data_IF_779656134735
#
_entry.id   IF_779656134735
#
_cell.length_a   1.000
_cell.length_b   1.000
_cell.length_c   1.000
_cell.angle_alpha   90.00
_cell.angle_beta   90.00
_cell.angle_gamma   90.00
#
_symmetry.space_group_name_H-M   'P 1'
#
loop_
_entity.id
_entity.type
_entity.pdbx_description
1 polymer ?
#
# COMPACT_ATOMS: atom_id res chain seq x y z
N UNK A 1 21.82 -11.28 9.05
CA UNK A 1 21.71 -11.34 7.24
C UNK A 1 21.55 -10.03 6.31
N UNK A 2 22.14 -10.20 5.13
CA UNK A 2 22.18 -9.03 4.38
C UNK A 2 21.14 -9.08 3.52
N UNK A 3 20.52 -7.51 4.12
CA UNK A 3 19.11 -7.71 3.10
C UNK A 3 19.22 -7.74 1.42
N UNK A 4 18.68 -9.00 0.76
CA UNK A 4 18.21 -9.11 -0.25
C UNK A 4 17.06 -9.73 -0.57
N UNK A 5 16.46 -8.98 -1.50
CA UNK A 5 15.42 -8.55 -2.70
C UNK A 5 14.85 -10.23 -2.53
N UNK A 6 15.02 -11.42 -2.98
CA UNK A 6 14.86 -12.30 -2.74
C UNK A 6 14.28 -12.56 -1.31
N UNK A 7 14.56 -12.71 -0.50
CA UNK A 7 15.20 -13.37 0.91
C UNK A 7 13.43 -12.38 1.24
N UNK A 8 13.52 -11.46 0.78
CA UNK A 8 12.35 -10.65 1.72
C UNK A 8 11.03 -11.03 1.00
N UNK A 9 11.31 -11.19 -0.34
CA UNK A 9 9.94 -12.04 -0.83
C UNK A 9 9.52 -13.37 -0.61
N UNK A 10 10.86 -13.86 -0.14
CA UNK A 10 10.58 -15.36 0.16
C UNK A 10 9.77 -15.56 1.47
N UNK A 11 10.21 -14.49 2.63
CA UNK A 11 9.77 -14.73 4.03
C UNK A 11 8.30 -14.11 3.57
N UNK A 12 7.87 -13.07 2.97
CA UNK A 12 6.88 -12.77 2.44
C UNK A 12 5.39 -13.44 1.65
N UNK A 13 6.46 -14.39 0.94
CA UNK A 13 5.58 -15.42 0.54
C UNK A 13 5.26 -16.68 1.62
N UNK A 14 5.80 -16.61 2.71
CA UNK A 14 5.73 -17.55 3.59
C UNK A 14 4.44 -17.26 4.54
N UNK A 15 4.36 -15.73 4.63
CA UNK A 15 3.36 -14.82 5.41
C UNK A 15 2.18 -15.28 5.02
N UNK A 16 2.23 -15.11 3.14
CA UNK A 16 0.76 -15.29 2.93
C UNK A 16 0.42 -16.59 2.99
N UNK A 17 1.54 -17.69 2.43
CA UNK A 17 1.01 -18.84 2.89
C UNK A 17 0.02 -19.05 3.58
N UNK A 18 0.68 -19.05 4.85
CA UNK A 18 0.29 -19.22 6.36
C UNK A 18 -1.05 -18.50 6.77
N UNK A 19 -0.87 -17.60 6.32
CA UNK A 19 -2.10 -16.81 7.05
C UNK A 19 -3.22 -16.35 6.14
N UNK A 20 -2.82 -17.04 4.99
CA UNK A 20 -4.15 -16.37 3.81
C UNK A 20 -5.81 -16.37 4.31
N UNK A 21 -5.68 -17.09 4.91
CA UNK A 21 -7.41 -17.27 5.34
C UNK A 21 -7.90 -15.63 6.65
N UNK A 22 -6.88 -15.59 7.31
CA UNK A 22 -6.93 -14.26 7.83
C UNK A 22 -6.48 -13.36 6.73
N UNK A 23 -5.51 -12.83 5.96
CA UNK A 23 -4.85 -11.97 5.25
C UNK A 23 -6.58 -11.91 4.18
N UNK A 24 -7.38 -12.91 4.10
CA UNK A 24 -8.32 -12.85 2.73
C UNK A 24 -9.24 -11.92 3.19
N UNK A 25 -9.59 -12.41 4.51
CA UNK A 25 -10.62 -11.34 5.25
C UNK A 25 -10.06 -9.72 5.56
N UNK A 26 -8.96 -9.49 5.60
CA UNK A 26 -8.50 -8.19 5.74
C UNK A 26 -8.11 -7.54 4.39
N UNK A 27 -7.93 -8.41 3.51
CA UNK A 27 -7.93 -7.64 1.95
C UNK A 27 -9.28 -7.54 1.47
N UNK A 28 -10.16 -7.96 1.65
CA UNK A 28 -11.85 -7.93 1.10
C UNK A 28 -12.03 -6.45 1.26
N UNK A 29 -12.48 -6.61 3.05
CA UNK A 29 -12.68 -5.01 3.23
C UNK A 29 -11.90 -3.96 3.61
N UNK A 30 -10.57 -4.07 3.71
CA UNK A 30 -10.11 -2.82 4.21
C UNK A 30 -9.37 -2.49 2.61
N UNK A 31 -8.95 -2.97 1.87
CA UNK A 31 -8.07 -2.83 0.24
C UNK A 31 -9.69 -3.37 -1.28
N UNK A 32 -10.19 -4.24 -1.14
CA UNK A 32 -11.09 -4.57 -2.75
C UNK A 32 -11.87 -3.13 -1.94
N UNK A 33 -12.98 -3.65 -1.25
CA UNK A 33 -14.10 -2.79 -0.95
C UNK A 33 -13.75 -1.30 -1.21
N UNK A 34 -13.06 -0.43 -0.53
CA UNK A 34 -12.17 1.09 -0.61
C UNK A 34 -12.01 1.45 -2.32
N UNK A 35 -10.88 0.49 -2.34
CA UNK A 35 -10.37 0.38 -3.82
C UNK A 35 -11.88 0.31 -5.17
N UNK A 36 -12.79 -1.02 -4.78
CA UNK A 36 -13.33 -0.52 -5.95
C UNK A 36 -14.85 0.37 -5.77
N UNK A 37 -14.58 0.47 -4.98
CA UNK A 37 -15.71 1.94 -4.48
C UNK A 37 -15.03 3.29 -5.30
N UNK A 38 -13.67 3.26 -4.91
CA UNK A 38 -13.15 4.62 -5.80
C UNK A 38 -13.20 4.40 -7.06
N UNK A 39 -12.61 3.46 -7.64
CA UNK A 39 -12.86 2.69 -9.28
C UNK A 39 -14.15 2.85 -9.77
N UNK A 40 -15.18 2.86 -8.94
CA UNK A 40 -16.85 3.50 -9.14
C UNK A 40 -17.62 4.41 -9.30
N UNK A 41 -16.96 4.88 -8.64
CA UNK A 41 -16.95 6.84 -8.53
C UNK A 41 -16.54 7.00 -9.44
N UNK A 42 -14.96 6.60 -9.80
CA UNK A 42 -14.00 7.95 -10.65
C UNK A 42 -15.27 7.33 -12.01
N UNK A 43 -15.22 6.32 -12.42
CA UNK A 43 -16.29 5.77 -13.64
C UNK A 43 -17.59 6.72 -14.13
N UNK A 44 -18.02 7.28 -12.82
CA UNK A 44 -19.42 7.71 -12.61
C UNK A 44 -18.76 9.41 -13.11
N UNK A 45 -17.74 10.04 -13.29
CA UNK A 45 -17.11 11.07 -12.95
C UNK A 45 -17.13 11.63 -14.06
N UNK A 46 -17.46 10.59 -15.11
CA UNK A 46 -16.88 10.99 -16.62
C UNK A 46 -15.08 11.63 -17.12
N UNK A 47 -14.45 11.54 -15.77
CA UNK A 47 -13.63 12.45 -16.03
C UNK A 47 -12.22 12.06 -17.55
N UNK A 48 -12.06 10.48 -17.77
CA UNK A 48 -11.66 10.12 -18.67
C UNK A 48 -12.19 10.69 -20.25
N UNK A 49 -12.80 10.99 -20.01
CA UNK A 49 -13.59 11.77 -21.64
C UNK A 49 -12.77 13.33 -22.05
N UNK A 50 -12.53 13.85 -20.80
CA UNK A 50 -11.77 15.33 -21.09
C UNK A 50 -10.16 15.38 -21.82
N UNK A 51 -10.28 16.07 -22.94
CA UNK A 51 -9.17 15.55 -23.57
C UNK A 51 -8.36 17.57 -23.42
N UNK A 52 -9.04 18.17 -23.06
CA UNK A 52 -8.12 19.69 -22.97
C UNK A 52 -7.58 19.40 -21.09
N UNK A 53 -5.87 19.46 -21.09
CA UNK A 53 -5.78 19.25 -19.58
C UNK A 53 -6.46 20.26 -18.87
N UNK A 54 -6.30 21.64 -18.98
CA UNK A 54 -6.48 22.69 -18.10
C UNK A 54 -8.49 22.86 -17.95
N UNK A 55 -9.22 21.61 -18.41
CA UNK A 55 -10.53 21.71 -18.20
C UNK A 55 -10.39 20.05 -17.43
N UNK A 56 -9.57 19.30 -17.98
CA UNK A 56 -9.26 18.40 -16.99
C UNK A 56 -8.80 18.11 -15.54
N UNK A 57 -8.05 19.27 -15.53
CA UNK A 57 -7.39 19.37 -14.04
C UNK A 57 -8.68 20.53 -13.43
N UNK A 58 -9.62 21.66 -13.54
CA UNK A 58 -10.88 22.11 -12.98
C UNK A 58 -11.82 21.04 -12.91
N UNK A 59 -11.81 20.02 -13.50
CA UNK A 59 -12.64 18.82 -13.34
C UNK A 59 -12.17 17.89 -12.27
N UNK A 60 -11.05 17.69 -12.38
CA UNK A 60 -10.20 16.97 -11.05
C UNK A 60 -10.50 17.55 -9.70
N UNK A 61 -10.13 19.12 -10.07
CA UNK A 61 -10.02 19.98 -8.47
C UNK A 61 -11.90 19.97 -8.30
N UNK A 62 -12.75 19.72 -9.21
CA UNK A 62 -14.22 19.73 -8.61
C UNK A 62 -14.62 18.66 -8.13
N UNK A 63 -14.19 17.19 -8.29
CA UNK A 63 -14.64 15.95 -8.19
C UNK A 63 -14.00 15.83 -6.89
N UNK A 64 -12.27 16.32 -6.71
CA UNK A 64 -11.95 16.15 -4.74
C UNK A 64 -12.19 16.72 -4.12
N UNK A 65 -13.20 18.05 -4.38
CA UNK A 65 -13.47 18.49 -3.17
C UNK A 65 -14.82 18.25 -2.79
N UNK A 66 -15.92 17.74 -4.16
CA UNK A 66 -17.60 17.40 -3.95
C UNK A 66 -16.83 15.99 -3.60
N UNK A 67 -15.72 15.24 -3.40
CA UNK A 67 -15.66 13.56 -3.05
C UNK A 67 -14.94 13.73 -2.02
N UNK A 68 -14.58 14.57 -1.35
CA UNK A 68 -13.51 14.89 -0.26
C UNK A 68 -13.85 13.24 1.01
N UNK A 69 -14.67 14.09 1.44
CA UNK A 69 -14.90 12.93 2.48
C UNK A 69 -15.18 11.24 2.10
N UNK A 70 -15.80 11.59 0.84
CA UNK A 70 -15.31 9.61 0.88
C UNK A 70 -14.07 9.15 0.28
N UNK A 71 -13.12 10.36 -0.59
CA UNK A 71 -11.75 9.74 -0.80
C UNK A 71 -11.04 9.74 0.50
N UNK A 72 -11.27 10.41 1.66
CA UNK A 72 -10.24 10.09 3.06
C UNK A 72 -10.92 8.96 3.63
N UNK A 73 -11.89 8.63 3.59
CA UNK A 73 -12.82 7.35 4.26
C UNK A 73 -12.24 6.13 3.39
N UNK A 74 -11.99 5.80 2.19
CA UNK A 74 -10.77 5.21 1.19
C UNK A 74 -10.07 4.68 1.83
N UNK A 75 -9.39 6.14 1.82
CA UNK A 75 -7.90 6.24 2.81
C UNK A 75 -7.02 5.81 3.65
N UNK A 76 -8.55 6.38 4.87
CA UNK A 76 -8.13 5.39 6.00
C UNK A 76 -8.22 4.25 6.39
N UNK A 77 -9.59 3.58 5.48
CA UNK A 77 -9.39 1.91 5.61
C UNK A 77 -8.67 1.27 5.13
N UNK A 78 -8.11 1.74 4.02
CA UNK A 78 -6.23 1.08 3.76
C UNK A 78 -5.31 1.29 4.47
N UNK A 79 -5.28 2.52 5.05
CA UNK A 79 -4.30 2.88 6.14
C UNK A 79 -4.26 1.68 7.92
N UNK A 80 -5.67 1.55 7.86
CA UNK A 80 -5.89 0.69 8.87
C UNK A 80 -5.80 -0.42 8.45
N UNK A 81 -5.69 -1.04 7.12
CA UNK A 81 -5.88 -2.05 6.93
C UNK A 81 -3.96 -2.55 6.57
N UNK A 82 -3.32 -1.86 6.08
CA UNK A 82 -1.99 -1.61 6.66
C UNK A 82 -1.27 -1.96 7.72
N UNK A 83 -2.11 -1.07 8.58
CA UNK A 83 -1.42 -0.91 10.10
C UNK A 83 -1.82 -2.19 10.73
N UNK A 84 -3.14 -2.77 10.36
CA UNK A 84 -3.56 -4.36 11.08
C UNK A 84 -2.61 -5.29 10.45
N UNK A 85 -2.45 -5.49 9.47
CA UNK A 85 -1.64 -6.11 9.00
C UNK A 85 0.00 -5.78 9.69
N UNK A 86 0.40 -4.83 9.90
CA UNK A 86 1.82 -5.04 10.19
C UNK A 86 1.83 -5.15 12.18
N UNK A 87 0.26 -4.75 12.88
CA UNK A 87 0.29 -5.48 14.20
C UNK A 87 0.82 -6.86 14.26
N UNK A 88 -0.14 -7.45 13.20
CA UNK A 88 -0.48 -8.84 13.49
C UNK A 88 0.57 -9.55 13.38
N UNK A 89 1.66 -9.08 12.17
CA UNK A 89 3.27 -9.78 11.93
C UNK A 89 4.40 -9.32 13.34
N UNK A 90 3.85 -7.93 13.63
CA UNK A 90 5.04 -7.34 14.32
C UNK A 90 4.96 -7.53 15.82
N UNK A 91 4.04 -8.13 16.30
CA UNK A 91 3.63 -7.99 17.47
C UNK A 91 2.86 -9.26 17.62
N UNK A 92 4.38 -10.50 18.04
CA UNK A 92 4.31 -11.89 18.42
C UNK A 92 3.20 -11.53 19.69
N UNK A 93 2.11 -12.66 19.55
CA UNK A 93 1.12 -12.89 20.35
C UNK A 93 -0.37 -13.91 20.07
N UNK A 94 -0.91 -14.40 20.73
CA UNK A 94 -1.79 -15.46 20.43
C UNK A 94 -3.31 -14.60 20.75
N UNK A 95 -3.26 -13.52 19.59
CA UNK A 95 -4.21 -12.45 19.33
C UNK A 95 -4.76 -12.98 18.74
N UNK A 96 -6.30 -12.56 18.72
CA UNK A 96 -7.57 -13.08 17.76
C UNK A 96 -7.61 -12.16 16.40
N UNK A 97 -8.26 -11.99 15.58
CA UNK A 97 -7.88 -11.03 14.38
C UNK A 97 -8.91 -9.79 14.84
N UNK A 98 -9.54 -10.04 15.63
CA UNK A 98 -10.84 -9.12 16.91
C UNK A 98 -10.07 -8.46 17.48
N UNK A 99 -8.92 -8.81 17.77
CA UNK A 99 -8.22 -8.27 18.91
C UNK A 99 -7.20 -7.27 18.52
N UNK A 100 -6.64 -7.66 17.53
CA UNK A 100 -5.90 -7.22 16.42
C UNK A 100 -6.21 -5.91 15.97
N UNK A 101 -7.73 -6.14 15.04
CA UNK A 101 -8.40 -4.69 14.55
C UNK A 101 -8.86 -3.82 15.98
N UNK A 102 -8.79 -3.92 16.75
CA UNK A 102 -9.19 -3.15 17.96
C UNK A 102 -7.75 -2.39 18.64
N UNK A 103 -6.83 -3.04 18.59
CA UNK A 103 -5.39 -2.74 18.73
C UNK A 103 -5.11 -1.46 17.81
N UNK A 104 -5.59 -1.81 16.17
CA UNK A 104 -5.42 -0.82 15.14
C UNK A 104 -6.08 -0.01 15.47
N UNK A 105 -7.13 0.33 16.35
CA UNK A 105 -7.90 1.11 16.22
C UNK A 105 -7.59 2.04 16.81
N UNK A 106 -7.07 1.76 18.50
CA UNK A 106 -7.00 2.83 19.43
C UNK A 106 -5.33 2.94 18.99
N UNK A 107 -4.74 2.67 18.03
CA UNK A 107 -3.25 3.19 18.00
C UNK A 107 -3.51 3.94 16.28
N UNK A 108 -4.27 3.63 15.72
CA UNK A 108 -4.55 4.29 14.23
C UNK A 108 -4.33 5.79 14.08
N UNK A 109 -4.74 7.11 14.84
CA UNK A 109 -3.70 8.20 14.86
C UNK A 109 -2.12 7.99 14.63
N UNK A 110 -1.17 7.37 15.09
CA UNK A 110 0.04 7.41 14.87
C UNK A 110 0.54 6.91 13.69
N UNK A 111 -0.21 5.65 13.26
CA UNK A 111 -0.20 5.42 12.07
C UNK A 111 -0.22 6.56 11.16
N UNK A 112 -1.97 7.37 10.92
CA UNK A 112 -2.44 8.06 10.03
C UNK A 112 -1.32 9.17 10.11
N UNK A 113 -1.00 9.64 11.06
CA UNK A 113 0.29 10.74 11.53
C UNK A 113 1.70 10.40 10.64
N UNK A 114 2.09 9.12 10.91
CA UNK A 114 3.52 8.76 10.37
C UNK A 114 3.52 8.10 8.72
N UNK A 115 2.06 8.34 8.54
CA UNK A 115 2.04 8.15 6.55
C UNK A 115 2.15 9.45 6.49
N UNK A 116 1.18 10.15 6.85
CA UNK A 116 0.83 11.30 6.43
C UNK A 116 2.38 12.14 5.99
N UNK A 117 3.08 12.27 7.48
CA UNK A 117 4.68 12.98 7.18
C UNK A 117 5.47 12.26 6.21
N UNK A 118 5.28 10.77 5.73
CA UNK A 118 6.14 10.20 4.86
C UNK A 118 5.82 10.64 3.23
N UNK A 119 4.21 10.96 3.17
CA UNK A 119 3.69 10.97 1.78
C UNK A 119 4.30 12.58 1.80
N UNK A 120 4.24 13.71 2.61
CA UNK A 120 4.44 14.98 2.76
C UNK A 120 6.07 15.18 1.82
N UNK A 121 6.83 14.06 3.07
CA UNK A 121 7.97 14.03 2.53
C UNK A 121 9.01 13.93 1.39
N UNK A 122 7.50 12.78 0.73
CA UNK A 122 8.08 12.14 -0.66
C UNK A 122 7.54 13.37 -1.53
N UNK A 123 6.12 14.14 -1.11
CA UNK A 123 5.81 14.80 -2.28
C UNK A 123 6.66 16.06 -2.13
N UNK A 124 7.63 16.57 -0.92
CA UNK A 124 8.26 17.72 -1.18
C UNK A 124 9.65 17.53 -1.72
N UNK A 125 10.16 16.19 -2.01
CA UNK A 125 11.27 15.69 -2.47
C UNK A 125 10.91 15.28 -3.76
N UNK A 126 9.87 14.84 -4.39
CA UNK A 126 9.65 15.04 -5.98
C UNK A 126 9.53 16.28 -6.40
N UNK A 127 8.27 16.91 -5.43
CA UNK A 127 8.58 18.51 -6.34
C UNK A 127 10.37 19.05 -6.49
N UNK A 128 11.15 18.66 -6.03
CA UNK A 128 12.32 19.28 -6.02
C UNK A 128 13.11 18.34 -7.22
N UNK A 129 12.82 16.95 -7.34
CA UNK A 129 13.63 16.02 -8.31
C UNK A 129 12.97 15.06 -8.15
N UNK A 130 12.64 13.90 -8.71
CA UNK A 130 12.32 12.60 -8.40
C UNK A 130 13.51 11.91 -7.78
N UNK A 131 14.81 11.96 -7.72
CA UNK A 131 15.75 11.03 -7.06
C UNK A 131 15.24 11.51 -5.24
N UNK A 132 15.33 12.95 -4.72
CA UNK A 132 15.32 13.24 -3.59
C UNK A 132 14.10 12.79 -2.90
N UNK A 133 12.49 12.67 -4.02
CA UNK A 133 11.40 11.82 -3.46
C UNK A 133 11.85 10.83 -3.24
N UNK A 134 12.37 9.83 -4.15
CA UNK A 134 12.85 8.38 -4.03
C UNK A 134 13.61 7.55 -2.75
N UNK A 135 14.36 9.18 -2.26
CA UNK A 135 15.22 8.70 -1.61
C UNK A 135 14.18 8.93 -0.13
N UNK A 136 13.49 10.00 -0.10
CA UNK A 136 12.34 10.19 1.07
C UNK A 136 11.84 9.14 1.16
N UNK A 137 11.13 8.59 0.41
CA UNK A 137 10.09 7.40 0.42
C UNK A 137 11.01 5.95 1.06
N UNK A 138 12.21 5.51 0.15
CA UNK A 138 12.96 4.25 0.75
C UNK A 138 13.60 4.63 2.71
N UNK A 139 13.53 5.75 2.98
CA UNK A 139 13.96 6.01 3.98
C UNK A 139 13.10 6.03 5.05
N UNK A 140 11.57 6.57 4.84
CA UNK A 140 10.74 6.46 5.70
C UNK A 140 9.42 5.05 5.47
N UNK A 141 10.33 4.54 4.75
CA UNK A 141 9.49 3.08 4.17
C UNK A 141 9.25 1.85 5.58
N UNK A 142 10.07 1.89 6.02
CA UNK A 142 10.34 1.04 7.59
C UNK A 142 9.42 1.93 8.88
N UNK A 143 9.00 3.13 8.73
CA UNK A 143 8.82 3.66 9.89
C UNK A 143 7.29 3.26 10.34
N UNK A 144 6.62 2.52 9.70
CA UNK A 144 5.73 2.19 10.47
C UNK A 144 5.37 0.99 10.60
N UNK A 145 6.17 -0.05 10.06
CA UNK A 145 6.90 -1.21 10.61
C UNK A 145 7.61 -0.85 11.64
N UNK A 146 8.31 -0.17 12.36
CA UNK A 146 9.08 0.34 13.39
C UNK A 146 8.34 1.03 14.47
N UNK A 147 7.33 1.61 14.24
CA UNK A 147 5.92 1.92 15.41
C UNK A 147 4.84 0.18 15.39
N UNK A 148 4.94 -0.05 14.64
CA UNK A 148 3.97 -1.54 14.57
C UNK A 148 4.77 -2.44 15.68
N UNK A 149 6.09 -2.95 15.28
CA UNK A 149 6.82 -3.35 16.34
C UNK A 149 6.95 -3.26 17.80
N UNK A 150 7.26 -1.72 18.10
CA UNK A 150 7.56 -1.53 19.59
C UNK A 150 6.28 -0.28 19.83
N UNK A 151 5.51 -1.00 20.79
CA UNK A 151 4.34 -0.45 21.46
C UNK A 151 4.74 0.62 22.24
N UNK A 152 4.16 1.97 22.38
CA UNK A 152 4.32 2.75 23.13
C UNK A 152 5.64 3.61 23.09
N UNK A 153 6.46 3.21 21.77
CA UNK A 153 8.09 3.84 21.73
C UNK A 153 7.78 5.38 21.37
N UNK A 154 6.63 5.82 20.52
CA UNK A 154 6.08 7.25 20.00
C UNK A 154 6.66 7.10 18.55
N UNK A 155 6.10 8.83 18.05
CA UNK A 155 6.28 8.50 16.59
C UNK A 155 7.88 9.02 16.09
N UNK A 156 8.93 9.96 16.97
CA UNK A 156 9.93 10.30 16.60
C UNK A 156 10.73 9.03 16.82
N UNK A 157 10.73 8.29 17.82
CA UNK A 157 11.77 7.14 17.79
C UNK A 157 11.17 5.98 16.77
N UNK A 158 9.88 5.80 16.53
CA UNK A 158 9.83 5.25 15.03
C UNK A 158 10.02 5.75 13.87
N UNK A 159 10.37 6.72 13.55
CA UNK A 159 11.22 7.98 12.23
C UNK A 159 12.82 7.21 12.65
N UNK A 160 13.29 7.50 13.66
CA UNK A 160 14.59 7.36 14.15
C UNK A 160 15.02 5.52 13.53
N UNK A 161 14.36 4.69 13.95
CA UNK A 161 14.56 3.34 13.64
C UNK A 161 14.31 3.24 12.19
N UNK A 162 13.19 3.64 10.96
CA UNK A 162 12.71 3.54 10.22
C UNK A 162 14.12 4.28 9.12
N UNK A 163 14.71 5.29 9.60
CA UNK A 163 15.74 5.82 9.02
C UNK A 163 17.00 4.98 9.19
N UNK A 164 17.72 4.31 10.33
CA UNK A 164 18.88 3.90 10.13
C UNK A 164 18.65 2.31 10.01
N UNK A 165 17.62 1.65 10.06
CA UNK A 165 17.50 0.66 9.58
C UNK A 165 17.24 0.51 7.60
N UNK A 166 16.95 1.88 7.65
CA UNK A 166 17.57 1.72 5.70
C UNK A 166 18.77 2.54 5.41
N UNK A 167 20.00 2.66 6.73
CA UNK A 167 20.83 2.76 6.23
C UNK A 167 22.53 2.08 4.97
N UNK A 168 22.88 3.20 4.50
CA UNK A 168 23.96 2.53 3.43
C UNK A 168 23.23 1.82 1.81
N UNK A 169 23.50 1.05 1.93
CA UNK A 169 22.74 0.23 0.28
C UNK A 169 21.28 -0.50 0.77
N UNK A 170 20.97 -0.29 1.27
CA UNK A 170 19.48 -1.20 2.21
C UNK A 170 18.38 -0.06 1.33
N UNK A 171 18.40 0.84 1.45
CA UNK A 171 17.10 1.41 0.71
C UNK A 171 16.87 1.42 -0.24
N UNK A 172 18.24 1.14 -1.08
CA UNK A 172 17.65 0.95 -2.76
C UNK A 172 17.04 -0.64 -2.87
N UNK A 173 18.02 -1.42 -1.58
CA UNK A 173 17.10 -2.67 -1.69
C UNK A 173 15.52 -2.97 -1.51
N UNK A 174 15.01 -1.77 -0.52
CA UNK A 174 13.71 -1.67 -0.28
C UNK A 174 13.07 -1.18 -1.22
N UNK A 175 13.66 -0.20 -1.43
CA UNK A 175 13.14 0.57 -3.08
C UNK A 175 12.82 -0.32 -4.44
N UNK A 176 14.00 -1.12 -4.44
CA UNK A 176 13.86 -2.32 -5.59
C UNK A 176 12.84 -3.75 -5.29
N UNK A 177 12.64 -3.34 -3.75
CA UNK A 177 11.54 -4.52 -3.49
C UNK A 177 10.11 -3.97 -3.37
N UNK A 178 10.03 -2.50 -3.53
CA UNK A 178 8.82 -2.09 -3.45
C UNK A 178 8.21 -2.01 -4.74
N UNK A 179 9.74 -1.01 -6.12
CA UNK A 179 9.05 -0.90 -6.95
C UNK A 179 8.84 -2.17 -7.82
N UNK A 180 9.69 -3.67 -7.83
CA UNK A 180 9.05 -4.90 -8.04
C UNK A 180 7.37 -5.40 -7.48
N UNK A 181 7.16 -4.98 -6.53
CA UNK A 181 5.74 -5.80 -5.55
C UNK A 181 4.84 -4.74 -6.77
N UNK A 182 4.85 -3.31 -6.70
CA UNK A 182 4.30 -2.04 -7.60
C UNK A 182 4.52 -2.99 -9.06
N UNK A 183 5.44 -2.69 -10.43
CA UNK A 183 5.84 -3.06 -11.51
C UNK A 183 5.31 -4.24 -11.63
N UNK A 184 4.85 -5.45 -10.97
CA UNK A 184 4.48 -6.84 -10.98
C UNK A 184 2.75 -6.69 -11.20
N UNK A 185 2.25 -6.24 -10.66
CA UNK A 185 0.90 -5.74 -10.26
C UNK A 185 0.29 -5.20 -11.53
N UNK A 186 1.16 -3.66 -11.98
CA UNK A 186 0.65 -3.19 -12.92
C UNK A 186 1.08 -4.15 -14.07
N UNK A 187 1.68 -4.96 -14.39
CA UNK A 187 2.04 -5.78 -15.66
C UNK A 187 0.64 -6.56 -15.73
N UNK A 188 0.22 -7.31 -14.31
CA UNK A 188 -0.92 -7.74 -14.15
C UNK A 188 -2.03 -7.08 -14.96
N UNK A 189 -2.47 -5.81 -13.87
CA UNK A 189 -3.79 -4.91 -14.49
C UNK A 189 -3.49 -4.94 -16.02
N UNK A 190 -2.40 -4.27 -16.75
CA UNK A 190 -2.08 -3.87 -18.00
C UNK A 190 -2.38 -5.13 -18.95
N UNK A 191 -2.22 -6.36 -18.65
CA UNK A 191 -2.23 -7.51 -19.68
C UNK A 191 -3.55 -8.19 -19.58
N UNK A 192 -3.94 -7.78 -18.44
CA UNK A 192 -5.59 -8.32 -17.98
C UNK A 192 -6.52 -7.12 -18.60
N UNK A 193 -5.94 -5.94 -18.50
CA UNK A 193 -7.18 -4.80 -19.13
C UNK A 193 -6.85 -5.38 -21.08
N UNK A 194 -6.15 -5.52 -20.85
CA UNK A 194 -5.59 -5.44 -22.74
C UNK A 194 -6.26 -6.86 -23.47
N UNK A 195 -6.40 -8.11 -22.34
CA UNK A 195 -7.50 -9.51 -23.26
C UNK A 195 -8.83 -9.23 -22.59
N UNK A 196 -9.18 -8.15 -21.49
CA UNK A 196 -10.43 -7.88 -21.55
C UNK A 196 -11.28 -7.06 -22.82
N UNK A 197 -10.70 -6.13 -23.13
CA UNK A 197 -10.81 -5.39 -23.93
C UNK A 197 -10.71 -5.81 -25.09
N UNK A 198 -10.08 -7.00 -25.76
CA UNK A 198 -9.78 -8.06 -26.74
C UNK A 198 -11.07 -8.62 -26.98
N UNK A 199 -11.37 -9.24 -25.60
CA UNK A 199 -12.51 -9.88 -25.47
C UNK A 199 -13.97 -9.26 -25.87
N UNK A 200 -13.95 -7.88 -25.45
CA UNK A 200 -14.88 -6.99 -25.86
C UNK A 200 -15.03 -6.63 -26.46
N UNK A 201 -14.26 -6.15 -28.19
CA UNK A 201 -14.30 -6.41 -28.89
C UNK A 201 -15.15 -7.55 -29.87
N UNK A 202 -15.06 -8.32 -29.37
CA UNK A 202 -15.15 -9.72 -29.83
C UNK A 202 -16.58 -10.24 -29.52
N UNK A 203 -17.06 -9.90 -28.53
CA UNK A 203 -18.55 -10.28 -28.47
C UNK A 203 -19.47 -8.61 -28.27
N UNK A 204 -18.91 -7.76 -28.19
CA UNK A 204 -19.75 -6.85 -28.85
C UNK A 204 -20.21 -5.61 -27.76
N UNK A 205 -21.26 -5.85 -26.77
CA UNK A 205 -21.81 -5.01 -25.83
C UNK A 205 -21.16 -5.35 -24.67
N UNK A 206 -20.37 -4.58 -24.26
CA UNK A 206 -19.18 -4.35 -23.17
C UNK A 206 -19.46 -4.11 -21.61
N UNK A 207 -20.50 -3.83 -21.11
CA UNK A 207 -20.67 -3.30 -19.87
C UNK A 207 -20.15 -4.88 -18.84
N UNK A 208 -20.23 -5.94 -18.78
CA UNK A 208 -19.60 -6.60 -17.98
C UNK A 208 -18.78 -6.56 -18.21
N UNK A 209 -17.76 -6.57 -19.45
CA UNK A 209 -16.58 -6.84 -19.29
C UNK A 209 -15.59 -5.30 -19.13
N UNK A 210 -15.92 -4.19 -18.82
CA UNK A 210 -15.92 -2.89 -18.71
C UNK A 210 -15.98 -2.98 -17.03
N UNK A 211 -17.01 -4.22 -16.22
CA UNK A 211 -16.89 -4.16 -14.71
C UNK A 211 -15.99 -4.87 -14.48
N UNK A 212 -16.17 -6.07 -15.11
CA UNK A 212 -14.67 -7.19 -15.01
C UNK A 212 -13.21 -6.34 -14.84
N UNK A 213 -13.34 -5.65 -15.71
CA UNK A 213 -12.08 -4.13 -15.58
C UNK A 213 -11.56 -3.71 -14.40
N UNK A 214 -12.39 -2.86 -13.57
CA UNK A 214 -12.44 -2.56 -12.39
C UNK A 214 -12.50 -3.24 -11.21
N UNK A 215 -12.94 -4.46 -11.17
CA UNK A 215 -12.66 -5.52 -9.82
C UNK A 215 -11.90 -6.09 -10.18
N UNK A 216 -11.10 -6.49 -11.65
CA UNK A 216 -9.48 -6.79 -11.80
C UNK A 216 -8.45 -6.00 -11.18
N UNK A 217 -8.83 -4.83 -11.29
CA UNK A 217 -7.75 -3.66 -10.50
C UNK A 217 -7.87 -3.35 -9.50
N UNK A 218 -9.13 -3.72 -8.84
CA UNK A 218 -9.48 -3.71 -6.81
C UNK A 218 -8.86 -4.62 -6.79
N UNK A 219 -8.66 -6.27 -7.26
CA UNK A 219 -8.52 -7.05 -6.87
C UNK A 219 -7.05 -7.27 -7.06
N UNK A 220 -6.25 -7.31 -7.82
CA UNK A 220 -4.70 -7.17 -7.89
C UNK A 220 -4.37 -5.82 -7.16
N UNK A 221 -4.83 -4.94 -7.07
CA UNK A 221 -4.06 -3.63 -6.33
C UNK A 221 -3.98 -4.16 -5.00
N UNK A 222 -5.76 -4.71 -4.63
CA UNK A 222 -5.62 -5.06 -3.28
C UNK A 222 -4.73 -6.19 -2.76
N UNK A 223 -4.21 -7.40 -3.87
CA UNK A 223 -3.03 -8.21 -3.40
C UNK A 223 -1.82 -7.50 -3.33
N UNK A 224 -1.42 -6.78 -3.87
CA UNK A 224 -0.30 -5.48 -4.44
C UNK A 224 -0.15 -5.11 -3.36
N UNK A 225 -1.54 -4.24 -2.39
CA UNK A 225 -0.80 -3.49 -1.22
C UNK A 225 -0.38 -4.28 -0.02
N UNK A 226 -1.08 -5.50 0.03
CA UNK A 226 -1.00 -6.22 1.06
C UNK A 226 0.15 -7.27 1.06
N UNK A 227 0.89 -7.77 -0.29
CA UNK A 227 2.03 -7.80 -0.73
C UNK A 227 3.45 -7.27 -0.17
N UNK A 228 2.99 -5.41 -0.79
CA UNK A 228 3.92 -4.98 -0.49
C UNK A 228 3.78 -4.46 1.37
N UNK A 229 2.95 -4.42 1.96
CA UNK A 229 3.09 -4.61 3.67
C UNK A 229 3.38 -6.03 4.05
N UNK A 230 3.39 -7.19 3.62
CA UNK A 230 4.05 -8.30 3.89
C UNK A 230 5.50 -7.99 3.64
N UNK A 231 6.06 -7.58 2.33
CA UNK A 231 7.66 -7.73 1.82
C UNK A 231 8.16 -6.00 3.06
N UNK A 232 7.38 -5.23 3.48
CA UNK A 232 7.70 -4.03 4.58
C UNK A 232 8.11 -5.16 5.78
N UNK A 233 7.26 -5.88 6.65
CA UNK A 233 7.14 -6.66 7.79
C UNK A 233 8.59 -7.52 7.75
N UNK A 234 8.55 -8.38 6.67
CA UNK A 234 9.77 -8.97 6.54
C UNK A 234 11.31 -8.25 6.15
N UNK A 235 11.09 -6.76 5.49
CA UNK A 235 12.46 -5.91 5.41
C UNK A 235 12.75 -5.91 6.55
N UNK A 236 11.35 -5.54 7.66
CA UNK A 236 11.64 -4.85 9.12
C UNK A 236 12.74 -6.15 9.88
N UNK A 237 12.15 -7.47 9.82
CA UNK A 237 12.88 -8.29 10.63
C UNK A 237 13.98 -8.35 10.25
N UNK A 238 14.78 -8.53 9.06
CA UNK A 238 15.79 -8.94 8.11
C UNK A 238 16.63 -7.69 8.51
N UNK A 239 16.26 -6.50 9.07
CA UNK A 239 16.95 -5.29 8.86
C UNK A 239 17.58 -4.99 10.67
N UNK A 240 16.64 -6.07 11.61
CA UNK A 240 17.06 -5.71 12.90
C UNK A 240 18.70 -5.91 13.43
N UNK A 241 18.59 -5.19 14.34
CA UNK A 241 20.12 -5.23 14.56
C UNK A 241 20.70 -6.45 15.25
N UNK A 242 22.00 -7.03 14.84
CA UNK A 242 21.73 -8.33 15.55
C UNK A 242 22.21 -7.55 16.58
N UNK A 243 21.32 -8.55 18.17
CA UNK A 243 21.90 -8.22 19.21
C UNK A 243 23.00 -9.48 19.16
N UNK A 244 24.18 -9.20 19.35
CA UNK A 244 25.12 -9.87 19.51
C UNK A 244 25.31 -10.81 20.72
N UNK A 245 25.24 -12.38 20.25
CA UNK A 245 26.00 -13.02 21.20
C UNK A 245 27.14 -12.88 21.25
#
# INVERSE_FOLDING_TARGET
>A
MRLSISGVFADAGAMWRDHRDVLGAVTGVFFIVPILGLLLLMMQSGLAAEADPLKLSEAMRKFYMDHLLVLLFASLMIDFGIAAILILFLQPGERSLGDTLAVTLRRLLPFIAVNLIARILFSIGSSLFLLPGLFALARTWLVAPSLAAVPGQGMFAAFRQGWQRSDGFRWLVLLGAAAATVLAALFVILLGSVLLGLLGAAVGDNQALEAAGYVLIAVVGSIAWVMLTLVRVSAYGRTEPKQGI
#
